data_IF_518340155719
#
_entry.id   IF_518340155719
#
_cell.length_a   1.000
_cell.length_b   1.000
_cell.length_c   1.000
_cell.angle_alpha   90.00
_cell.angle_beta   90.00
_cell.angle_gamma   90.00
#
_symmetry.space_group_name_H-M   'P 1'
#
loop_
_entity.id
_entity.type
_entity.pdbx_description
1 polymer ?
#
# COMPACT_ATOMS: atom_id res chain seq x y z
N UNK A 1 14.82 -14.86 -2.05
CA UNK A 1 15.08 -14.82 -3.03
C UNK A 1 12.82 -15.04 -3.56
N UNK A 2 12.16 -15.75 -2.80
CA UNK A 2 11.34 -16.17 -3.38
C UNK A 2 10.44 -14.69 -3.76
N UNK A 3 10.59 -13.47 -2.80
CA UNK A 3 9.55 -12.43 -3.37
C UNK A 3 10.26 -11.53 -4.87
N UNK A 4 11.15 -12.38 -5.42
CA UNK A 4 11.50 -11.63 -6.68
C UNK A 4 11.09 -12.11 -7.86
N UNK A 5 10.62 -13.72 -7.39
CA UNK A 5 9.86 -14.39 -8.38
C UNK A 5 8.63 -14.40 -8.62
N UNK A 6 7.96 -14.24 -7.17
CA UNK A 6 6.19 -14.24 -6.61
C UNK A 6 5.50 -13.10 -6.91
N UNK A 7 4.63 -12.72 -8.04
CA UNK A 7 3.66 -11.79 -8.38
C UNK A 7 2.95 -11.84 -6.98
N UNK A 8 2.87 -10.17 -7.29
CA UNK A 8 2.47 -9.34 -5.82
C UNK A 8 0.87 -9.51 -6.26
N UNK A 9 -0.58 -9.21 -5.47
CA UNK A 9 -1.70 -9.00 -5.55
C UNK A 9 -1.67 -8.36 -6.62
N UNK A 10 -2.90 -7.76 -7.01
CA UNK A 10 -3.54 -7.19 -8.12
C UNK A 10 -3.84 -5.78 -7.38
N UNK A 11 -3.30 -4.50 -7.95
CA UNK A 11 -3.74 -3.23 -7.88
C UNK A 11 -5.18 -2.71 -7.88
N UNK A 12 -5.66 -3.29 -6.74
CA UNK A 12 -7.06 -2.79 -7.45
C UNK A 12 -7.58 -2.55 -5.84
N UNK A 13 -8.97 -1.77 -5.53
CA UNK A 13 -9.81 -1.57 -3.87
C UNK A 13 -9.71 -2.95 -3.37
N UNK A 14 -9.21 -4.08 -3.43
CA UNK A 14 -9.34 -5.16 -2.51
C UNK A 14 -8.04 -4.93 -2.08
N UNK A 15 -7.99 -5.46 -0.71
CA UNK A 15 -7.18 -6.14 0.50
C UNK A 15 -7.22 -7.29 0.93
N UNK A 16 -6.56 -7.94 0.92
CA UNK A 16 -6.89 -9.44 1.01
C UNK A 16 -6.67 -9.46 2.68
N UNK A 17 -7.61 -10.78 2.80
CA UNK A 17 -7.50 -10.80 4.61
C UNK A 17 -6.69 -10.68 5.38
N UNK A 18 -5.21 -11.23 5.38
CA UNK A 18 -4.20 -10.64 6.18
C UNK A 18 -4.29 -9.50 6.85
N UNK A 19 -4.71 -8.07 5.61
CA UNK A 19 -4.11 -6.85 6.31
C UNK A 19 -5.74 -6.51 6.55
N UNK A 20 -6.71 -6.70 6.01
CA UNK A 20 -7.96 -6.34 6.02
C UNK A 20 -8.84 -6.78 7.62
N UNK A 21 -8.96 -8.16 7.69
CA UNK A 21 -9.28 -8.59 8.77
C UNK A 21 -8.27 -8.92 9.80
N UNK A 22 -6.74 -9.12 10.07
CA UNK A 22 -6.15 -10.36 10.53
C UNK A 22 -4.73 -9.61 11.00
N UNK A 23 -4.99 -8.26 10.50
CA UNK A 23 -3.45 -7.61 10.73
C UNK A 23 -2.74 -7.60 11.93
N UNK A 24 -1.79 -7.92 12.48
CA UNK A 24 -1.21 -8.13 13.90
C UNK A 24 -1.58 -6.55 14.68
N UNK A 25 -2.02 -6.67 15.84
CA UNK A 25 -2.83 -5.53 16.57
C UNK A 25 -2.17 -5.47 18.08
N UNK A 26 -1.26 -4.44 18.24
CA UNK A 26 -0.87 -4.54 19.37
C UNK A 26 -1.66 -3.97 20.49
N UNK A 27 -1.75 -3.85 21.83
CA UNK A 27 -2.76 -3.68 22.95
C UNK A 27 -3.94 -4.45 23.27
N UNK A 28 -5.20 -4.12 22.94
CA UNK A 28 -5.92 -5.48 23.47
C UNK A 28 -6.48 -6.04 22.33
N UNK A 29 -6.54 -6.12 21.27
CA UNK A 29 -6.72 -7.21 20.05
C UNK A 29 -5.16 -7.68 19.69
N UNK A 30 -5.52 -9.14 19.56
CA UNK A 30 -4.08 -9.39 18.72
C UNK A 30 -4.41 -8.85 17.11
N UNK A 31 -5.48 -9.00 16.58
CA UNK A 31 -5.70 -8.48 15.03
C UNK A 31 -6.98 -7.16 15.03
N UNK A 32 -6.64 -6.64 13.69
CA UNK A 32 -6.85 -5.07 13.67
C UNK A 32 -7.19 -5.29 12.42
N UNK A 33 -8.23 -4.49 11.65
CA UNK A 33 -8.30 -4.06 9.91
C UNK A 33 -7.24 -2.59 9.67
N UNK A 34 -6.62 -3.03 8.99
CA UNK A 34 -5.66 -2.23 8.32
C UNK A 34 -6.66 -1.08 7.50
N UNK A 35 -7.53 -1.44 6.50
CA UNK A 35 -8.32 -0.51 5.90
C UNK A 35 -9.07 0.16 6.98
N UNK A 36 -9.86 0.25 7.79
CA UNK A 36 -10.23 0.65 8.99
C UNK A 36 -9.34 2.12 9.85
N UNK A 37 -8.05 1.52 10.04
CA UNK A 37 -6.84 1.94 10.78
C UNK A 37 -6.63 3.27 9.73
N UNK A 38 -6.62 2.87 8.20
CA UNK A 38 -5.97 3.84 7.43
C UNK A 38 -7.28 4.58 7.63
N UNK A 39 -8.50 4.70 7.28
CA UNK A 39 -9.44 5.20 7.20
C UNK A 39 -9.15 6.56 8.48
N UNK A 40 -9.39 6.11 9.93
CA UNK A 40 -9.91 6.54 10.91
C UNK A 40 -8.08 7.44 11.29
N UNK A 41 -6.82 6.71 10.74
CA UNK A 41 -5.54 7.84 10.86
C UNK A 41 -5.92 8.92 9.67
N UNK A 42 -6.67 8.81 8.42
CA UNK A 42 -6.90 9.82 7.89
C UNK A 42 -7.46 11.09 8.98
N UNK A 43 -8.63 10.53 8.93
CA UNK A 43 -9.48 11.54 9.60
C UNK A 43 -8.97 11.89 10.86
N UNK A 44 -8.38 11.42 12.31
CA UNK A 44 -6.94 11.52 13.00
C UNK A 44 -6.28 12.96 12.45
N UNK A 45 -5.75 12.44 11.79
CA UNK A 45 -4.74 13.44 10.62
C UNK A 45 -5.22 15.28 10.12
N UNK A 46 -6.45 15.39 10.05
CA UNK A 46 -7.07 15.94 9.82
C UNK A 46 -7.42 16.01 7.92
N UNK A 47 -7.27 15.13 7.71
CA UNK A 47 -7.22 15.02 5.81
C UNK A 47 -8.17 15.75 5.52
N UNK A 48 -8.46 16.21 4.50
CA UNK A 48 -9.37 16.65 3.26
C UNK A 48 -10.39 15.80 2.74
N UNK A 49 -11.47 16.45 2.20
CA UNK A 49 -11.98 15.36 1.59
C UNK A 49 -11.50 14.84 0.05
N UNK A 50 -12.02 14.06 -0.46
CA UNK A 50 -11.21 13.32 -1.61
C UNK A 50 -11.07 14.13 -2.45
N UNK A 51 -12.27 14.99 -2.67
CA UNK A 51 -12.87 15.85 -4.09
C UNK A 51 -11.84 17.31 -3.79
N UNK A 52 -11.91 17.84 -2.72
CA UNK A 52 -11.30 18.94 -2.09
C UNK A 52 -9.47 18.79 -2.19
N UNK A 53 -8.98 17.36 -2.33
CA UNK A 53 -7.64 16.70 -2.20
C UNK A 53 -6.93 16.78 -4.21
N UNK A 54 -8.21 16.51 -4.51
CA UNK A 54 -8.30 16.42 -5.98
C UNK A 54 -7.99 17.73 -6.36
N UNK A 55 -8.54 18.73 -6.53
CA UNK A 55 -8.77 19.84 -6.54
C UNK A 55 -7.11 20.59 -6.30
N UNK A 56 -6.96 20.43 -5.51
CA UNK A 56 -5.53 20.96 -4.94
C UNK A 56 -4.49 20.20 -5.63
N UNK A 57 -4.57 19.44 -6.30
CA UNK A 57 -3.70 18.72 -7.17
C UNK A 57 -3.86 19.19 -8.45
N UNK A 58 -4.62 19.83 -8.63
CA UNK A 58 -5.19 20.35 -10.03
C UNK A 58 -6.17 19.38 -11.07
N UNK A 59 -6.51 18.22 -10.08
CA UNK A 59 -7.12 17.10 -10.86
C UNK A 59 -8.63 17.67 -10.99
N UNK A 60 -9.66 17.42 -11.60
CA UNK A 60 -11.13 17.67 -11.97
C UNK A 60 -11.49 16.71 -10.86
N UNK A 61 -12.72 17.13 -10.02
CA UNK A 61 -13.53 16.75 -8.78
C UNK A 61 -14.73 15.67 -9.76
N UNK A 62 -14.85 14.92 -9.29
CA UNK A 62 -16.04 14.27 -9.55
C UNK A 62 -17.21 14.35 -9.10
N UNK A 63 -18.33 14.31 -10.18
CA UNK A 63 -19.61 14.74 -9.72
C UNK A 63 -20.62 13.52 -9.11
N UNK A 64 -20.23 12.67 -9.94
CA UNK A 64 -21.29 11.41 -10.20
C UNK A 64 -20.18 10.14 -9.44
N UNK A 65 -20.31 9.33 -8.44
CA UNK A 65 -19.75 8.21 -8.11
C UNK A 65 -19.29 7.14 -9.15
N UNK A 66 -19.96 6.82 -10.40
CA UNK A 66 -19.49 6.17 -11.08
C UNK A 66 -18.67 6.39 -12.29
N UNK A 67 -18.47 7.95 -12.14
CA UNK A 67 -16.93 8.33 -12.49
C UNK A 67 -16.01 7.91 -12.22
N UNK A 68 -15.36 8.03 -10.81
CA UNK A 68 -14.42 7.81 -10.20
C UNK A 68 -13.94 6.42 -10.68
N UNK A 69 -14.43 4.99 -10.77
CA UNK A 69 -14.25 3.67 -11.42
C UNK A 69 -15.03 3.24 -12.41
N UNK A 70 -15.43 3.54 -13.37
CA UNK A 70 -16.25 2.90 -14.44
C UNK A 70 -16.46 1.34 -14.71
N UNK A 71 -15.32 1.07 -14.71
CA UNK A 71 -14.85 -0.19 -14.41
C UNK A 71 -15.30 -1.38 -13.21
N UNK A 72 -14.85 -1.07 -12.07
CA UNK A 72 -14.96 -1.38 -11.09
C UNK A 72 -16.98 -1.64 -10.91
N UNK A 73 -17.25 -0.72 -10.79
CA UNK A 73 -18.96 -0.22 -10.82
C UNK A 73 -19.63 -0.91 -11.58
N UNK A 74 -19.47 -1.24 -12.86
CA UNK A 74 -19.86 -2.27 -13.82
C UNK A 74 -19.68 -3.49 -13.69
N UNK A 75 -18.63 -3.71 -13.15
CA UNK A 75 -18.19 -5.52 -12.81
C UNK A 75 -18.71 -5.67 -11.09
N UNK A 76 -19.02 -4.57 -10.69
CA UNK A 76 -19.32 -5.01 -9.49
C UNK A 76 -20.57 -3.86 -8.71
N UNK A 77 -21.29 -3.70 -8.90
CA UNK A 77 -22.63 -2.56 -8.60
C UNK A 77 -23.06 -2.38 -7.27
N UNK A 78 -22.83 -3.72 -6.27
CA UNK A 78 -22.87 -3.56 -4.91
C UNK A 78 -21.93 -2.75 -4.55
N UNK A 79 -20.69 -2.53 -5.05
CA UNK A 79 -20.08 -1.82 -4.10
C UNK A 79 -20.07 -0.48 -4.00
N UNK A 80 -21.00 0.08 -5.21
CA UNK A 80 -21.15 0.89 -5.61
C UNK A 80 -22.35 1.58 -4.67
N UNK A 81 -23.27 0.90 -4.45
CA UNK A 81 -24.65 0.82 -3.74
C UNK A 81 -24.04 0.79 -1.96
N UNK A 82 -23.04 0.24 -1.81
CA UNK A 82 -22.17 0.15 -0.27
C UNK A 82 -21.70 1.76 0.16
N UNK A 83 -20.76 2.20 -1.17
CA UNK A 83 -20.55 3.30 -1.00
C UNK A 83 -20.88 4.86 -0.39
N UNK A 84 -22.41 4.42 -1.53
CA UNK A 84 -23.55 5.36 -1.58
C UNK A 84 -24.13 5.69 -0.04
N UNK A 85 -24.43 4.73 0.34
CA UNK A 85 -24.79 4.78 2.30
C UNK A 85 -24.33 4.48 2.86
N UNK A 86 -23.01 4.60 2.84
CA UNK A 86 -22.13 4.73 3.35
C UNK A 86 -21.51 6.24 3.62
N UNK A 87 -21.78 6.44 2.69
CA UNK A 87 -21.15 8.49 2.51
C UNK A 87 -22.37 9.42 2.19
N UNK A 88 -23.90 8.80 2.76
CA UNK A 88 -25.18 9.63 2.54
C UNK A 88 -25.03 10.05 0.86
N UNK A 89 -25.01 9.79 -0.02
CA UNK A 89 -24.94 10.20 -1.03
C UNK A 89 -24.26 11.13 -1.84
N UNK A 90 -23.59 11.64 -0.67
CA UNK A 90 -22.69 13.24 -0.64
C UNK A 90 -21.40 12.20 -1.35
N UNK A 91 -20.76 12.67 -2.27
CA UNK A 91 -19.82 12.79 -3.10
C UNK A 91 -18.25 13.23 -2.69
N UNK A 92 -18.87 14.18 -2.00
CA UNK A 92 -17.69 15.88 -1.29
C UNK A 92 -17.21 14.97 0.26
N UNK A 93 -17.60 13.67 0.44
CA UNK A 93 -17.49 13.28 2.05
C UNK A 93 -16.72 12.37 1.97
N UNK A 94 -16.05 11.87 0.98
CA UNK A 94 -15.41 10.52 0.89
C UNK A 94 -14.57 11.17 1.55
N UNK A 95 -13.47 9.61 2.26
CA UNK A 95 -12.42 9.90 2.40
C UNK A 95 -11.09 9.81 2.01
N UNK A 96 -10.11 10.45 1.54
CA UNK A 96 -9.04 10.30 0.46
C UNK A 96 -8.55 9.11 0.23
N UNK A 97 -8.46 8.31 1.12
CA UNK A 97 -7.76 6.87 1.71
C UNK A 97 -8.72 5.51 0.17
N UNK A 98 -9.36 6.20 0.74
CA UNK A 98 -10.85 5.32 0.31
C UNK A 98 -11.02 5.89 -1.43
N UNK A 99 -11.04 7.08 -1.53
CA UNK A 99 -11.25 7.56 -2.98
C UNK A 99 -10.18 6.99 -3.68
N UNK A 100 -9.03 7.29 -3.16
CA UNK A 100 -7.71 7.31 -3.76
C UNK A 100 -7.66 5.49 -4.22
N UNK A 101 -8.02 4.87 -3.58
CA UNK A 101 -8.25 3.18 -3.06
C UNK A 101 -9.55 2.88 -4.37
N UNK A 102 -10.34 3.41 -5.16
CA UNK A 102 -11.05 3.26 -5.55
C UNK A 102 -10.51 3.88 -7.42
N UNK A 103 -9.71 4.79 -7.24
CA UNK A 103 -9.00 5.12 -8.64
C UNK A 103 -8.03 4.39 -9.23
N UNK A 104 -7.74 2.59 -8.63
CA UNK A 104 -6.80 2.12 -8.68
C UNK A 104 -7.34 1.08 -9.81
N UNK A 105 -6.64 1.00 -10.85
CA UNK A 105 -6.62 -0.35 -11.89
C UNK A 105 -5.16 -0.77 -12.49
N UNK A 106 -4.86 -1.84 -11.95
CA UNK A 106 -3.33 -2.71 -12.57
C UNK A 106 -1.99 -1.16 -11.92
N UNK A 107 -2.56 -0.69 -11.67
CA UNK A 107 -1.38 0.81 -10.92
C UNK A 107 -2.49 1.39 -10.03
N UNK A 108 -1.71 2.39 -9.19
CA UNK A 108 -2.53 4.23 -8.37
C UNK A 108 -3.12 3.99 -9.25
N UNK A 109 -4.04 4.65 -8.76
CA UNK A 109 -5.21 6.18 -9.19
C UNK A 109 -4.22 7.40 -9.64
N UNK A 110 -5.04 8.16 -10.79
CA UNK A 110 -4.65 9.22 -10.60
C UNK A 110 -4.07 10.52 -9.87
N UNK A 111 -4.87 10.22 -8.73
CA UNK A 111 -4.39 11.05 -7.62
C UNK A 111 -3.57 10.30 -7.11
N UNK A 112 -3.13 9.23 -6.47
CA UNK A 112 -2.28 8.87 -5.62
C UNK A 112 -1.27 8.63 -6.37
N UNK A 113 -0.99 8.51 -8.06
CA UNK A 113 -0.15 8.75 -8.64
C UNK A 113 0.28 10.16 -8.56
N UNK A 114 -0.23 11.01 -8.63
CA UNK A 114 -0.01 12.62 -8.61
C UNK A 114 0.89 12.70 -6.84
N UNK A 115 -0.15 12.56 -6.02
CA UNK A 115 1.05 12.52 -4.73
C UNK A 115 1.87 12.20 -4.61
N UNK A 116 2.14 11.05 -4.84
CA UNK A 116 3.48 9.81 -4.52
C UNK A 116 4.42 10.58 -5.54
N UNK A 117 3.99 11.00 -6.87
CA UNK A 117 5.04 11.23 -7.69
C UNK A 117 5.74 12.87 -7.29
N UNK A 118 4.95 14.07 -7.08
CA UNK A 118 5.09 14.97 -6.57
C UNK A 118 5.78 14.88 -5.02
N UNK A 119 5.76 13.97 -4.25
CA UNK A 119 6.07 13.87 -2.77
C UNK A 119 7.81 13.68 -3.07
N UNK A 120 7.92 12.71 -4.15
CA UNK A 120 9.52 12.03 -4.51
C UNK A 120 10.33 12.94 -5.22
N UNK A 121 9.60 13.90 -6.11
CA UNK A 121 10.03 14.98 -6.87
C UNK A 121 10.77 16.24 -5.78
N UNK A 122 9.64 16.50 -4.88
CA UNK A 122 9.99 17.23 -3.89
C UNK A 122 11.22 17.13 -2.95
N UNK A 123 11.04 15.39 -2.27
CA UNK A 123 12.48 14.38 -1.42
C UNK A 123 13.62 14.87 -2.62
N UNK A 124 13.65 14.42 -3.60
CA UNK A 124 14.79 14.37 -4.36
C UNK A 124 15.91 16.25 -4.81
N UNK A 125 14.30 17.09 -4.95
CA UNK A 125 15.15 18.07 -5.59
C UNK A 125 14.96 18.91 -4.06
N UNK A 126 14.88 19.14 -2.74
CA UNK A 126 14.91 19.49 -1.62
C UNK A 126 16.53 19.04 -1.09
N UNK A 127 16.67 18.33 -1.20
CA UNK A 127 17.84 16.81 -0.37
C UNK A 127 18.87 17.32 -0.93
N UNK A 128 19.84 18.48 0.31
CA UNK A 128 21.31 18.77 0.16
C UNK A 128 22.37 17.47 -0.68
N UNK A 129 22.21 16.61 0.41
CA UNK A 129 22.43 15.06 0.37
C UNK A 129 22.30 14.26 -0.95
N UNK A 130 21.38 14.97 -1.64
CA UNK A 130 20.73 13.80 -2.55
C UNK A 130 22.17 13.27 -2.96
N UNK A 131 22.43 12.36 -3.77
CA UNK A 131 23.35 11.64 -4.52
C UNK A 131 24.67 12.21 -5.71
N UNK A 132 23.17 12.72 -6.82
CA UNK A 132 23.37 13.69 -7.61
C UNK A 132 23.43 14.64 -7.38
N UNK A 133 23.37 15.65 -6.83
CA UNK A 133 23.68 16.98 -5.95
C UNK A 133 25.21 17.20 -6.11
N UNK A 134 26.09 17.90 -7.03
CA UNK A 134 27.22 17.68 -7.26
C UNK A 134 27.84 19.02 -6.54
N UNK A 135 27.03 19.86 -6.17
CA UNK A 135 27.31 20.92 -5.06
C UNK A 135 28.04 20.76 -3.70
N UNK A 136 27.44 19.48 -3.18
CA UNK A 136 27.95 18.93 -1.91
C UNK A 136 29.06 18.65 -2.00
N UNK A 137 30.13 18.33 -3.00
CA UNK A 137 30.97 17.56 -3.08
C UNK A 137 30.84 15.97 -2.55
N UNK A 138 29.92 15.31 -2.51
CA UNK A 138 29.98 14.14 -1.70
C UNK A 138 30.73 12.79 -2.69
N UNK A 139 30.14 13.07 -4.11
CA UNK A 139 30.39 12.05 -5.40
C UNK A 139 31.41 12.69 -6.36
N UNK A 140 31.91 12.68 -7.37
CA UNK A 140 32.38 13.19 -8.60
C UNK A 140 31.15 12.63 -9.46
N UNK A 141 31.45 13.05 -10.83
CA UNK A 141 30.73 13.12 -11.89
C UNK A 141 30.66 11.72 -12.30
N UNK A 142 31.89 10.97 -12.07
CA UNK A 142 32.26 9.72 -12.43
C UNK A 142 31.68 8.75 -11.51
N UNK A 143 31.64 9.14 -10.12
CA UNK A 143 30.96 8.58 -9.12
C UNK A 143 29.55 8.17 -9.44
N UNK A 144 28.73 9.17 -9.73
CA UNK A 144 27.34 9.43 -9.82
C UNK A 144 26.83 8.78 -10.87
N UNK A 145 27.62 8.46 -11.69
CA UNK A 145 27.51 7.82 -13.26
C UNK A 145 27.68 6.37 -12.94
N UNK A 146 28.50 5.99 -11.80
CA UNK A 146 28.76 4.37 -11.54
C UNK A 146 27.72 4.12 -10.63
N UNK A 147 27.22 5.34 -9.84
CA UNK A 147 25.68 4.56 -8.90
C UNK A 147 24.38 4.78 -9.75
N UNK A 148 24.43 5.73 -11.07
CA UNK A 148 23.14 5.34 -11.35
C UNK A 148 23.00 4.06 -12.52
N UNK A 149 24.11 3.55 -12.37
CA UNK A 149 24.32 2.31 -13.39
C UNK A 149 24.13 0.77 -11.94
N UNK A 150 23.76 1.31 -10.55
CA UNK A 150 23.33 0.29 -9.77
C UNK A 150 22.03 -0.08 -9.32
N UNK A 151 21.67 -1.29 -9.61
CA UNK A 151 20.03 -1.44 -9.55
C UNK A 151 20.11 -2.84 -8.44
N UNK A 152 18.51 -2.37 -7.91
CA UNK A 152 18.55 -4.03 -6.54
C UNK A 152 18.71 -5.25 -6.72
N UNK A 153 18.77 -5.37 -8.23
CA UNK A 153 19.73 -7.29 -8.74
C UNK A 153 20.84 -7.10 -7.99
N UNK A 154 22.00 -5.71 -8.28
CA UNK A 154 23.21 -5.79 -8.03
C UNK A 154 23.46 -5.61 -6.61
N UNK A 155 22.49 -5.09 -5.72
CA UNK A 155 22.50 -5.09 -4.47
C UNK A 155 22.40 -6.87 -3.77
N UNK A 156 21.47 -7.51 -4.73
CA UNK A 156 20.89 -8.61 -3.98
C UNK A 156 21.99 -9.66 -4.14
N UNK A 157 22.78 -9.61 -5.70
CA UNK A 157 23.71 -10.47 -6.04
C UNK A 157 25.04 -10.20 -4.97
N UNK A 158 25.38 -9.04 -4.58
CA UNK A 158 26.58 -8.57 -3.96
C UNK A 158 26.31 -8.73 -2.66
N UNK A 159 24.84 -8.85 -2.27
CA UNK A 159 25.03 -9.16 -0.81
C UNK A 159 24.75 -10.91 -0.17
N UNK A 160 24.30 -11.24 -1.09
CA UNK A 160 23.92 -13.11 -1.11
C UNK A 160 25.57 -13.69 -2.02
N UNK A 161 25.26 -15.36 -1.27
CA UNK A 161 26.04 -15.90 -2.20
C UNK A 161 25.27 -17.09 -3.61
N UNK A 162 24.07 -16.17 -4.13
CA UNK A 162 23.25 -16.47 -5.24
C UNK A 162 24.14 -16.34 -6.43
N UNK A 163 24.02 -17.70 -7.77
CA UNK A 163 24.13 -16.95 -9.09
C UNK A 163 23.80 -16.05 -9.58
N UNK A 164 24.47 -15.42 -10.23
CA UNK A 164 24.15 -14.17 -11.18
C UNK A 164 22.94 -14.26 -12.17
N UNK A 165 22.51 -15.85 -12.39
CA UNK A 165 21.54 -15.91 -13.63
C UNK A 165 20.47 -16.53 -12.40
N UNK A 166 20.37 -16.40 -11.03
CA UNK A 166 19.28 -16.94 -10.39
C UNK A 166 18.17 -16.12 -9.95
N UNK A 167 18.09 -14.92 -10.48
CA UNK A 167 17.15 -13.82 -10.75
C UNK A 167 17.65 -12.93 -11.91
N UNK A 168 16.33 -12.27 -12.29
CA UNK A 168 16.22 -11.47 -12.99
C UNK A 168 16.42 -10.13 -13.05
N UNK A 169 17.35 -9.41 -13.89
CA UNK A 169 17.62 -8.10 -13.79
C UNK A 169 16.66 -6.76 -13.38
N UNK A 170 15.78 -6.96 -13.95
CA UNK A 170 14.88 -6.34 -13.21
C UNK A 170 14.09 -6.69 -12.01
N UNK A 171 14.53 -6.83 -10.45
CA UNK A 171 13.93 -7.58 -9.53
C UNK A 171 12.20 -7.29 -9.41
N UNK A 172 12.22 -5.66 -10.27
CA UNK A 172 10.64 -5.38 -9.16
C UNK A 172 9.10 -5.73 -10.43
N UNK A 173 9.93 -6.74 -11.45
CA UNK A 173 9.05 -7.06 -12.35
C UNK A 173 9.57 -8.85 -12.70
N UNK A 174 8.52 -9.65 -12.87
CA UNK A 174 8.70 -10.74 -13.23
C UNK A 174 8.39 -11.25 -14.62
N UNK A 175 8.96 -11.20 -16.04
CA UNK A 175 8.08 -11.61 -17.27
C UNK A 175 8.69 -13.16 -17.58
N UNK A 176 7.85 -13.20 -18.59
CA UNK A 176 8.12 -14.55 -19.13
C UNK A 176 9.28 -14.81 -19.62
N UNK A 177 10.10 -15.80 -19.85
CA UNK A 177 11.55 -16.12 -19.58
C UNK A 177 12.26 -15.67 -18.73
N UNK A 178 12.34 -15.01 -17.26
CA UNK A 178 12.85 -14.86 -16.44
C UNK A 178 12.93 -16.45 -15.92
N UNK A 179 14.15 -16.28 -14.62
CA UNK A 179 14.43 -17.67 -13.92
C UNK A 179 13.55 -17.56 -13.06
N UNK A 180 13.57 -19.13 -12.51
CA UNK A 180 12.64 -19.38 -11.58
C UNK A 180 10.50 -18.56 -11.86
N UNK A 181 10.25 -19.66 -12.17
CA UNK A 181 8.63 -18.83 -12.23
C UNK A 181 8.19 -19.21 -10.71
N UNK A 182 7.10 -18.54 -10.82
CA UNK A 182 6.37 -19.24 -9.36
C UNK A 182 5.36 -20.35 -9.64
N UNK A 183 5.56 -21.10 -8.71
CA UNK A 183 5.06 -22.49 -9.08
C UNK A 183 3.00 -21.94 -9.33
N UNK A 184 2.72 -21.00 -8.23
CA UNK A 184 1.55 -20.77 -8.58
C UNK A 184 0.76 -19.68 -8.29
N UNK A 185 -0.06 -18.66 -8.71
CA UNK A 185 -0.33 -17.33 -7.79
C UNK A 185 -0.98 -17.71 -6.73
N UNK A 186 -0.42 -17.30 -5.45
CA UNK A 186 -0.89 -18.00 -3.98
C UNK A 186 -2.22 -16.80 -3.91
N UNK A 187 -3.30 -18.06 -2.85
CA UNK A 187 -4.23 -17.60 -2.36
C UNK A 187 -4.50 -18.21 -1.04
N UNK A 188 -5.50 -17.45 -0.35
CA UNK A 188 -5.72 -17.70 1.11
C UNK A 188 -6.40 -19.42 1.27
N UNK A 189 -7.05 -19.66 0.37
CA UNK A 189 -7.56 -21.03 0.65
C UNK A 189 -6.23 -22.23 0.70
N UNK A 190 -4.82 -22.18 -0.15
CA UNK A 190 -3.75 -22.51 0.19
C UNK A 190 -2.94 -22.28 1.31
N UNK A 191 -2.78 -22.05 2.09
CA UNK A 191 -2.11 -21.60 3.31
C UNK A 191 -2.75 -21.64 4.48
N UNK A 192 -2.12 -22.05 5.74
CA UNK A 192 -2.77 -22.22 6.66
C UNK A 192 -3.62 -20.96 7.30
N UNK A 193 -4.45 -21.89 7.59
CA UNK A 193 -5.61 -20.31 8.65
C UNK A 193 -5.18 -19.93 10.04
N UNK A 194 -5.05 -18.43 9.34
CA UNK A 194 -4.76 -17.24 10.20
C UNK A 194 -5.61 -18.10 11.61
N UNK A 195 -5.10 -17.28 12.57
CA UNK A 195 -4.97 -17.33 14.06
C UNK A 195 -6.39 -16.36 14.17
N UNK A 196 -7.07 -16.93 14.50
CA UNK A 196 -8.37 -15.77 15.56
C UNK A 196 -8.11 -15.27 16.02
N UNK A 197 -8.63 -14.22 16.31
CA UNK A 197 -8.70 -12.83 16.82
C UNK A 197 -8.69 -13.27 19.06
N UNK A 198 -8.16 -12.81 19.18
CA UNK A 198 -8.02 -12.70 20.82
C UNK A 198 -7.94 -11.13 21.53
N UNK A 199 -8.72 -11.05 22.78
CA UNK A 199 -8.53 -10.07 23.58
C UNK A 199 -7.19 -10.28 24.33
N UNK A 200 -7.06 -9.36 24.73
CA UNK A 200 -5.89 -9.13 25.89
C UNK A 200 -6.57 -9.00 27.46
N UNK A 201 -7.12 -9.65 28.25
CA UNK A 201 -7.44 -9.17 29.70
C UNK A 201 -6.25 -8.78 30.52
N UNK A 202 -6.04 -7.71 30.49
CA UNK A 202 -4.93 -7.36 31.76
C UNK A 202 -5.56 -7.41 33.21
N UNK A 203 -6.32 -8.27 33.51
CA UNK A 203 -7.07 -8.17 34.79
C UNK A 203 -7.26 -9.61 35.35
N UNK A 204 -7.21 -10.37 33.94
CA UNK A 204 -7.53 -11.92 34.30
C UNK A 204 -7.01 -12.56 35.62
N UNK A 205 -5.86 -12.41 36.55
CA UNK A 205 -5.56 -12.94 37.34
C UNK A 205 -5.75 -11.86 38.91
N UNK A 206 -5.98 -10.89 38.08
CA UNK A 206 -6.06 -9.57 39.58
C UNK A 206 -7.38 -9.55 40.42
N UNK A 207 -9.04 -10.37 39.62
CA UNK A 207 -9.73 -10.31 40.64
C UNK A 207 -9.61 -10.79 41.45
N UNK A 208 -9.19 -10.74 42.81
CA UNK A 208 -9.37 -11.20 43.89
C UNK A 208 -11.22 -10.91 44.18
N UNK A 209 -11.62 -12.25 44.98
CA UNK A 209 -12.80 -11.87 44.95
C UNK A 209 -13.48 -10.94 46.38
N UNK A 210 -13.71 -10.07 46.58
CA UNK A 210 -14.20 -9.41 47.70
C UNK A 210 -15.75 -8.96 47.51
N UNK A 211 -15.98 -10.34 47.53
CA UNK A 211 -17.34 -10.39 48.53
C UNK A 211 -17.69 -11.98 49.03
N UNK A 212 -17.50 -11.97 50.37
CA UNK A 212 -18.25 -12.70 50.76
C UNK A 212 -18.35 -12.40 52.63
N UNK A 213 -19.36 -11.27 52.49
CA UNK A 213 -19.75 -10.84 53.36
C UNK A 213 -20.93 -11.14 53.93
#
# INVERSE_FOLDING_TARGET
MGMTSQLAEREDSLLCSDVRDKLFGPMEFSRRDLGAINIMRGRDNGLPDYNTVRAAYGLPKFKNWTDINPELFDERPEILRMLISAYDNDINNIDVYVGGMLESYGKPGKLFTKVILEQFIRLRDSDRFWFENEENGLFTKKEIEELRKITLYDIIINSTSIHENAIQKNVFFWMEGDPCPQPMQLNTSQMEPCKVITGYDYFEVSIIKLCRM
#
